data_IF_399432811067
#
_entry.id   IF_399432811067
#
_cell.length_a   1.000
_cell.length_b   1.000
_cell.length_c   1.000
_cell.angle_alpha   90.00
_cell.angle_beta   90.00
_cell.angle_gamma   90.00
#
_symmetry.space_group_name_H-M   'P 1'
#
loop_
_entity.id
_entity.type
_entity.pdbx_description
1 polymer ?
#
# COMPACT_ATOMS: atom_id res chain seq x y z
N UNK A 1 7.31 -15.28 -9.81
CA UNK A 1 6.51 -14.74 -10.30
C UNK A 1 6.42 -14.42 -11.64
N UNK A 2 5.10 -15.04 -12.21
CA UNK A 2 5.22 -15.48 -13.82
C UNK A 2 3.89 -14.34 -14.32
N UNK A 3 4.74 -12.68 -15.31
CA UNK A 3 3.54 -12.15 -15.73
C UNK A 3 3.85 -11.71 -17.28
N UNK A 4 4.38 -12.72 -17.83
CA UNK A 4 4.62 -12.45 -18.87
C UNK A 4 3.77 -12.27 -20.16
N UNK A 5 3.52 -11.50 -21.40
CA UNK A 5 2.48 -11.89 -22.51
C UNK A 5 0.76 -11.17 -22.16
N UNK A 6 1.17 -9.66 -20.98
CA UNK A 6 0.33 -8.82 -20.70
C UNK A 6 0.54 -7.69 -21.07
N UNK A 7 -0.47 -6.70 -20.62
CA UNK A 7 -0.82 -5.42 -21.18
C UNK A 7 -0.09 -4.15 -19.91
N UNK A 8 0.55 -4.73 -18.97
CA UNK A 8 1.21 -4.27 -17.63
C UNK A 8 2.02 -2.98 -18.06
N UNK A 9 1.70 -1.81 -17.67
CA UNK A 9 2.24 -0.80 -17.70
C UNK A 9 3.66 0.05 -16.43
N UNK A 10 3.30 -1.02 -15.32
CA UNK A 10 4.18 -0.88 -14.50
C UNK A 10 4.15 -2.45 -13.55
N UNK A 11 5.32 -2.55 -12.84
CA UNK A 11 5.56 -3.76 -11.77
C UNK A 11 6.34 -3.48 -10.84
N UNK A 12 6.72 -3.57 -9.71
CA UNK A 12 6.58 -3.50 -8.25
C UNK A 12 7.07 -4.45 -7.45
N UNK A 13 7.83 -5.46 -7.09
CA UNK A 13 7.88 -6.01 -6.61
C UNK A 13 8.91 -5.72 -5.41
N UNK A 14 9.32 -5.31 -4.96
CA UNK A 14 9.86 -4.25 -3.89
C UNK A 14 10.16 -4.95 -2.42
N UNK A 15 8.31 -5.06 -2.19
CA UNK A 15 8.21 -6.28 -0.83
C UNK A 15 8.51 -7.41 -1.20
N UNK A 16 8.43 -8.12 -2.12
CA UNK A 16 8.31 -9.58 -2.54
C UNK A 16 10.20 -10.29 -1.89
N UNK A 17 10.67 -10.22 -0.69
CA UNK A 17 12.02 -10.28 -0.05
C UNK A 17 12.14 -11.64 -0.18
N UNK A 18 11.06 -12.70 -0.75
CA UNK A 18 11.89 -13.98 -0.95
C UNK A 18 11.36 -14.29 -2.32
N UNK A 19 11.12 -14.03 -3.10
CA UNK A 19 11.06 -14.18 -4.54
C UNK A 19 12.42 -14.35 -5.28
N UNK A 20 12.37 -15.48 -5.72
CA UNK A 20 13.62 -15.94 -6.84
C UNK A 20 13.68 -16.16 -8.11
N UNK A 21 12.49 -15.80 -8.70
CA UNK A 21 11.72 -16.17 -10.01
C UNK A 21 11.08 -15.07 -10.49
N UNK A 22 11.24 -14.55 -11.53
CA UNK A 22 10.22 -13.50 -12.27
C UNK A 22 10.65 -13.49 -13.96
N UNK A 23 9.43 -13.63 -14.11
CA UNK A 23 9.42 -13.64 -16.12
C UNK A 23 8.30 -12.57 -15.98
N UNK A 24 8.47 -11.39 -16.62
CA UNK A 24 7.57 -10.30 -17.05
C UNK A 24 7.89 -9.73 -18.08
N UNK A 25 8.75 -10.59 -19.66
CA UNK A 25 8.63 -10.31 -20.61
C UNK A 25 7.66 -10.15 -21.24
N UNK A 26 7.69 -9.78 -22.13
CA UNK A 26 6.34 -9.21 -23.40
C UNK A 26 5.44 -8.57 -22.97
N UNK A 27 5.58 -7.59 -22.23
CA UNK A 27 4.70 -6.71 -21.62
C UNK A 27 4.86 -4.87 -22.24
N UNK A 28 3.91 -4.03 -21.68
CA UNK A 28 4.67 -2.51 -21.85
C UNK A 28 4.66 -1.97 -20.65
N UNK A 29 5.73 -2.26 -20.00
CA UNK A 29 6.42 -1.81 -18.97
C UNK A 29 6.92 -0.72 -19.34
N UNK A 30 6.68 0.68 -18.49
CA UNK A 30 7.92 2.00 -18.64
C UNK A 30 8.48 1.54 -17.07
N UNK A 31 8.20 1.22 -16.31
CA UNK A 31 8.54 0.86 -14.60
C UNK A 31 8.68 -0.50 -14.32
N UNK A 32 9.72 -0.86 -13.63
CA UNK A 32 10.16 -2.13 -13.44
C UNK A 32 11.15 -1.71 -12.07
N UNK A 33 10.77 -2.26 -10.58
CA UNK A 33 11.25 -2.22 -9.65
C UNK A 33 11.50 -3.48 -9.23
N UNK A 34 12.47 -4.30 -8.82
CA UNK A 34 13.16 -5.16 -8.71
C UNK A 34 14.13 -5.09 -7.16
N UNK A 35 14.55 -3.88 -6.59
CA UNK A 35 15.06 -3.90 -5.81
C UNK A 35 14.13 -4.60 -4.02
N UNK A 36 14.65 -5.59 -4.44
CA UNK A 36 13.63 -6.31 -3.19
C UNK A 36 14.57 -6.75 -2.09
N UNK A 37 15.58 -6.84 -2.28
CA UNK A 37 16.97 -7.39 -1.41
C UNK A 37 17.80 -8.53 -1.70
N UNK A 38 16.56 -9.37 -2.62
CA UNK A 38 17.13 -10.46 -2.81
C UNK A 38 17.20 -10.74 -4.39
N UNK A 39 18.24 -9.68 -5.22
CA UNK A 39 18.33 -9.90 -6.71
C UNK A 39 19.12 -11.10 -6.66
N UNK A 40 20.65 -11.19 -6.21
CA UNK A 40 21.74 -12.40 -5.93
C UNK A 40 20.85 -13.92 -5.70
N UNK A 41 19.84 -13.92 -5.04
CA UNK A 41 19.26 -15.31 -5.22
C UNK A 41 18.16 -15.50 -6.31
N UNK A 42 17.98 -14.54 -7.42
CA UNK A 42 17.02 -15.14 -8.20
C UNK A 42 17.61 -16.24 -9.48
N UNK A 43 17.16 -17.63 -9.82
CA UNK A 43 17.22 -17.97 -10.54
C UNK A 43 17.02 -18.07 -11.68
N UNK A 44 15.75 -17.30 -12.08
CA UNK A 44 15.79 -16.56 -13.45
C UNK A 44 14.59 -15.07 -13.52
N UNK A 45 15.27 -14.48 -14.03
CA UNK A 45 14.85 -13.18 -14.51
C UNK A 45 14.97 -13.61 -16.25
N UNK A 46 13.92 -12.64 -16.31
CA UNK A 46 13.44 -12.36 -17.89
C UNK A 46 12.70 -11.24 -17.95
N UNK A 47 13.03 -9.91 -18.90
CA UNK A 47 12.68 -8.81 -18.58
C UNK A 47 12.19 -8.11 -20.02
N UNK A 48 12.59 -9.10 -20.90
CA UNK A 48 12.83 -8.42 -22.61
C UNK A 48 11.31 -8.48 -22.95
N UNK A 49 11.00 -7.50 -23.91
CA UNK A 49 10.03 -7.42 -24.48
C UNK A 49 8.80 -5.91 -24.33
N UNK A 50 9.95 -5.21 -23.72
CA UNK A 50 8.94 -4.44 -22.72
C UNK A 50 10.10 -3.14 -23.61
N UNK A 51 9.44 -2.66 -24.53
CA UNK A 51 10.36 -1.72 -25.41
C UNK A 51 10.45 -0.61 -25.24
N UNK A 52 9.31 0.21 -23.89
CA UNK A 52 9.17 1.28 -23.28
C UNK A 52 9.75 1.27 -22.01
N UNK A 53 10.51 0.54 -21.41
CA UNK A 53 11.20 0.12 -20.07
C UNK A 53 12.60 0.80 -20.52
N UNK A 54 13.18 1.83 -20.10
CA UNK A 54 14.58 2.60 -20.53
C UNK A 54 15.38 2.56 -18.79
N UNK A 55 14.55 1.80 -18.16
CA UNK A 55 15.36 2.03 -16.34
C UNK A 55 14.65 0.88 -15.63
N UNK A 56 15.20 -0.27 -14.87
CA UNK A 56 15.04 -0.95 -14.07
C UNK A 56 15.81 -0.65 -12.51
N UNK A 57 14.75 -0.91 -11.56
CA UNK A 57 15.30 -0.51 -10.41
C UNK A 57 15.85 -1.63 -9.55
N UNK A 58 17.22 -1.95 -9.32
CA UNK A 58 17.55 -2.75 -8.54
C UNK A 58 18.55 -2.77 -7.48
N UNK A 59 19.17 -4.01 -6.61
CA UNK A 59 19.55 -3.95 -5.72
C UNK A 59 20.92 -3.32 -6.01
N UNK A 60 21.79 -4.03 -6.54
CA UNK A 60 23.55 -3.67 -7.13
C UNK A 60 23.43 -3.59 -8.77
N UNK A 61 23.57 -2.04 -9.34
CA UNK A 61 23.77 -2.56 -10.61
C UNK A 61 25.07 -3.25 -11.13
N UNK A 62 25.94 -3.20 -11.12
CA UNK A 62 27.15 -4.13 -11.50
C UNK A 62 26.73 -5.70 -11.08
N UNK A 63 26.47 -6.48 -10.37
CA UNK A 63 25.76 -7.79 -10.10
C UNK A 63 24.98 -8.40 -11.43
N UNK A 64 23.66 -6.97 -11.42
CA UNK A 64 22.29 -7.02 -12.66
C UNK A 64 23.12 -6.70 -13.73
N UNK A 65 24.21 -5.78 -14.19
CA UNK A 65 24.72 -6.01 -15.21
C UNK A 65 25.60 -7.48 -15.88
N UNK A 66 25.99 -7.66 -14.46
CA UNK A 66 26.38 -9.29 -14.98
C UNK A 66 26.15 -10.17 -15.19
N UNK A 67 24.73 -10.20 -14.47
CA UNK A 67 23.69 -11.59 -14.34
C UNK A 67 22.95 -11.31 -15.80
N UNK A 68 22.51 -9.88 -15.24
CA UNK A 68 20.86 -10.01 -16.28
C UNK A 68 20.73 -9.30 -17.19
N UNK A 69 21.37 -8.43 -17.94
CA UNK A 69 21.80 -7.66 -19.02
C UNK A 69 21.76 -8.46 -20.30
N UNK A 70 21.63 -9.87 -20.53
CA UNK A 70 21.03 -10.66 -21.66
C UNK A 70 19.33 -10.94 -22.00
N UNK A 71 18.68 -10.24 -20.90
CA UNK A 71 17.57 -11.05 -20.82
C UNK A 71 16.54 -10.03 -20.00
N UNK A 72 17.39 -8.36 -20.63
CA UNK A 72 16.36 -7.11 -21.03
C UNK A 72 16.60 -6.39 -22.33
N UNK A 73 15.60 -5.68 -22.71
CA UNK A 73 15.42 -5.28 -23.90
C UNK A 73 16.49 -4.09 -24.00
N UNK A 74 17.86 -4.16 -25.07
CA UNK A 74 19.00 -3.18 -25.23
C UNK A 74 19.02 -1.66 -24.96
N UNK A 75 17.45 -1.31 -25.03
CA UNK A 75 17.14 0.36 -24.74
C UNK A 75 16.87 0.11 -23.04
N UNK A 76 16.77 -0.66 -22.43
CA UNK A 76 16.96 -0.78 -20.65
C UNK A 76 18.45 -0.63 -20.09
N UNK A 77 18.58 0.21 -19.17
CA UNK A 77 19.45 0.13 -18.42
C UNK A 77 19.57 -0.65 -16.74
N UNK A 78 20.44 -0.82 -15.71
CA UNK A 78 20.16 -0.92 -14.34
C UNK A 78 20.71 0.03 -13.49
N UNK A 79 19.51 0.60 -12.41
CA UNK A 79 19.79 1.57 -11.63
C UNK A 79 19.21 1.26 -10.24
N UNK A 80 20.28 1.48 -9.48
CA UNK A 80 19.68 1.68 -7.62
C UNK A 80 18.60 3.18 -7.82
N UNK A 81 18.29 3.75 -9.14
CA UNK A 81 17.32 4.63 -8.53
C UNK A 81 17.07 5.20 -10.20
N UNK A 82 15.88 5.07 -10.82
CA UNK A 82 15.58 5.53 -11.92
C UNK A 82 15.02 6.69 -11.76
N UNK A 83 14.45 7.41 -10.77
CA UNK A 83 14.03 8.63 -10.76
C UNK A 83 12.70 8.89 -10.92
N UNK A 84 12.32 7.66 -11.13
CA UNK A 84 10.64 7.61 -11.25
C UNK A 84 10.35 6.66 -10.87
N UNK A 85 9.39 6.62 -9.39
CA UNK A 85 8.93 5.34 -8.88
C UNK A 85 7.66 4.56 -9.78
N UNK A 86 7.84 3.68 -9.72
CA UNK A 86 6.90 2.20 -10.64
C UNK A 86 5.11 3.00 -9.42
N UNK A 87 4.69 4.24 -9.74
CA UNK A 87 3.55 3.95 -9.06
C UNK A 87 2.48 3.40 -9.53
N UNK A 88 1.96 1.65 -8.99
CA UNK A 88 0.87 1.31 -9.65
C UNK A 88 -0.06 1.95 -9.39
N UNK A 89 -1.15 2.00 -9.87
CA UNK A 89 -2.10 2.70 -9.95
C UNK A 89 -3.55 3.39 -8.75
N UNK A 90 -2.63 2.34 -7.40
CA UNK A 90 -3.27 2.44 -5.90
C UNK A 90 -1.62 3.22 -5.33
N UNK A 91 -1.51 4.51 -4.90
CA UNK A 91 -0.56 5.14 -3.75
C UNK A 91 -0.57 3.40 -2.69
N UNK A 92 0.34 3.36 -2.30
CA UNK A 92 0.91 2.37 -1.24
C UNK A 92 0.33 2.99 0.09
N UNK A 93 -0.46 3.15 0.27
CA UNK A 93 -0.72 4.15 2.26
C UNK A 93 -0.24 3.33 3.02
N UNK A 94 0.38 4.11 3.89
CA UNK A 94 1.01 4.05 4.92
C UNK A 94 0.06 4.57 6.11
N UNK A 95 0.00 2.99 6.51
CA UNK A 95 -0.98 2.90 7.53
C UNK A 95 -0.82 3.80 8.80
N UNK A 96 -1.47 4.64 9.30
CA UNK A 96 -1.48 5.39 10.58
C UNK A 96 -2.05 4.53 11.54
N UNK A 97 -0.63 4.76 12.47
CA UNK A 97 -0.97 4.23 13.89
C UNK A 97 -2.48 4.70 14.57
N UNK A 98 -3.30 4.15 14.41
CA UNK A 98 -4.58 5.47 15.06
C UNK A 98 -5.23 3.82 16.31
N UNK A 99 -5.42 3.99 17.59
CA UNK A 99 -5.92 3.22 18.20
C UNK A 99 -7.50 3.84 18.53
N UNK A 100 -8.23 2.69 18.88
CA UNK A 100 -9.65 3.31 19.47
C UNK A 100 -9.92 2.28 20.78
N UNK A 101 -9.86 2.33 21.93
CA UNK A 101 -10.50 1.91 23.43
C UNK A 101 -11.18 2.63 24.02
N UNK A 102 -11.67 2.07 24.78
CA UNK A 102 -11.71 0.49 25.11
C UNK A 102 -13.26 0.16 24.35
N UNK A 103 -12.07 -1.42 23.05
CA UNK A 103 -13.13 -2.25 22.72
C UNK A 103 -13.66 -3.01 22.88
N UNK A 104 -14.72 -3.99 23.83
CA UNK A 104 -15.97 -3.33 23.33
C UNK A 104 -16.05 -1.94 24.67
N UNK A 105 -16.52 -1.23 24.00
CA UNK A 105 -17.36 0.19 24.89
C UNK A 105 -18.69 0.10 25.45
N UNK A 106 -19.13 0.62 26.61
CA UNK A 106 -20.11 0.41 27.31
C UNK A 106 -20.81 2.21 26.85
N UNK A 107 -19.94 2.82 27.14
CA UNK A 107 -19.91 4.68 26.41
C UNK A 107 -19.31 5.69 26.05
N UNK A 108 -17.76 5.26 26.24
CA UNK A 108 -16.99 6.33 25.60
C UNK A 108 -15.73 5.47 25.04
N UNK A 109 -15.47 5.84 24.07
CA UNK A 109 -14.48 5.73 23.11
C UNK A 109 -13.04 6.82 23.16
N UNK A 110 -12.15 6.46 23.33
CA UNK A 110 -10.32 7.23 23.34
C UNK A 110 -10.06 6.62 21.87
N UNK A 111 -9.84 7.96 21.91
CA UNK A 111 -8.55 8.05 19.66
C UNK A 111 -7.81 8.58 20.11
N UNK A 112 -6.61 7.55 19.61
CA UNK A 112 -4.96 8.04 20.17
C UNK A 112 -4.53 8.08 18.60
N UNK A 113 -4.35 8.97 18.11
CA UNK A 113 -4.74 9.63 16.58
C UNK A 113 -2.74 10.13 15.83
N UNK A 114 -1.92 10.00 17.05
CA UNK A 114 -0.74 10.03 16.68
C UNK A 114 -0.38 10.92 16.58
N UNK A 115 -0.98 12.22 16.65
CA UNK A 115 -0.76 13.79 15.80
C UNK A 115 -1.62 14.18 14.93
N UNK A 116 -2.68 13.36 14.32
CA UNK A 116 -3.45 13.87 13.20
C UNK A 116 -4.31 14.31 14.18
N UNK A 117 -5.08 15.64 13.33
CA UNK A 117 -5.98 16.58 13.36
C UNK A 117 -7.39 16.06 12.72
N UNK A 118 -8.27 15.61 14.00
CA UNK A 118 -9.27 14.57 13.04
C UNK A 118 -10.17 15.97 12.98
N UNK A 119 -11.19 16.17 11.77
CA UNK A 119 -12.08 17.23 11.85
C UNK A 119 -13.21 16.95 11.74
N UNK A 120 -13.96 15.51 11.30
CA UNK A 120 -15.20 15.04 11.94
C UNK A 120 -15.19 13.29 12.18
N UNK A 121 -16.17 13.13 12.82
CA UNK A 121 -16.27 11.74 13.06
C UNK A 121 -17.49 10.98 12.36
N UNK A 122 -18.01 10.39 11.65
CA UNK A 122 -18.96 9.32 11.65
C UNK A 122 -18.89 8.03 11.88
N UNK A 123 -20.40 7.89 12.43
CA UNK A 123 -20.21 6.37 12.99
C UNK A 123 -21.82 5.73 12.49
N UNK A 124 -21.45 4.56 11.79
CA UNK A 124 -22.21 3.95 10.67
C UNK A 124 -22.65 2.68 11.42
N UNK A 125 -24.00 1.87 11.49
CA UNK A 125 -24.29 0.93 11.54
C UNK A 125 -23.57 -0.07 10.90
N UNK A 126 -23.72 -1.71 11.27
CA UNK A 126 -23.51 -2.73 10.51
C UNK A 126 -24.58 -2.80 9.21
N UNK A 127 -25.61 -2.71 9.05
CA UNK A 127 -26.44 -1.97 8.17
C UNK A 127 -26.48 -0.88 7.31
N UNK A 128 -25.07 -0.08 7.43
CA UNK A 128 -24.41 0.98 6.40
C UNK A 128 -25.55 2.63 6.76
N UNK A 129 -25.92 2.39 7.82
CA UNK A 129 -26.65 3.75 8.25
C UNK A 129 -25.69 4.31 9.08
N UNK A 130 -25.83 5.90 8.51
CA UNK A 130 -24.92 6.42 9.51
C UNK A 130 -26.06 7.13 10.84
N UNK A 131 -25.24 6.61 11.86
CA UNK A 131 -26.10 7.03 13.33
C UNK A 131 -25.42 7.80 13.62
N UNK A 132 -24.36 8.42 13.83
CA UNK A 132 -24.12 9.73 14.17
C UNK A 132 -22.62 10.67 13.85
N UNK A 133 -23.20 11.81 13.65
CA UNK A 133 -21.45 12.86 13.03
C UNK A 133 -21.41 13.64 14.32
N UNK A 134 -20.19 14.11 14.05
CA UNK A 134 -19.28 14.57 16.07
C UNK A 134 -18.25 14.99 15.13
N UNK A 135 -18.42 16.58 15.18
CA UNK A 135 -17.05 17.35 15.18
C UNK A 135 -16.55 17.05 16.62
N UNK A 136 -15.21 16.89 16.72
CA UNK A 136 -14.69 15.89 18.18
C UNK A 136 -14.40 17.56 18.46
N UNK A 137 -14.66 17.63 20.11
CA UNK A 137 -13.13 19.28 20.34
C UNK A 137 -12.10 18.51 21.63
N UNK A 138 -12.66 16.99 21.76
CA UNK A 138 -11.63 16.16 22.34
C UNK A 138 -11.20 14.50 21.62
N UNK A 139 -10.25 14.27 22.43
CA UNK A 139 -10.31 12.82 21.94
C UNK A 139 -10.90 11.32 22.77
N UNK A 140 -12.08 11.97 23.65
CA UNK A 140 -12.87 11.08 24.18
C UNK A 140 -14.30 11.61 23.06
N UNK A 141 -15.05 10.54 23.06
CA UNK A 141 -16.38 10.71 22.16
C UNK A 141 -17.35 9.85 23.23
N UNK A 142 -18.21 10.37 23.43
CA UNK A 142 -19.20 9.44 23.80
C UNK A 142 -20.24 8.85 22.92
N UNK A 143 -20.66 7.65 23.21
CA UNK A 143 -21.36 6.34 22.26
C UNK A 143 -22.34 6.21 23.17
N UNK A 144 -22.52 6.38 24.35
CA UNK A 144 -23.39 5.82 25.84
C UNK A 144 -25.15 5.79 24.94
N UNK A 145 -25.47 7.01 23.94
CA UNK A 145 -26.73 6.80 23.21
C UNK A 145 -26.79 5.79 22.37
N UNK A 146 -25.50 5.63 21.87
CA UNK A 146 -25.97 4.25 20.49
C UNK A 146 -26.55 2.66 21.26
N UNK A 147 -27.49 2.33 20.47
CA UNK A 147 -27.91 0.64 21.36
C UNK A 147 -26.48 -0.15 20.65
N UNK A 148 -26.62 -1.43 21.53
CA UNK A 148 -25.85 -2.63 21.83
C UNK A 148 -25.53 -3.19 20.48
N UNK A 149 -24.23 -3.24 20.13
CA UNK A 149 -24.07 -3.64 18.62
C UNK A 149 -22.86 -3.36 18.19
N UNK A 150 -22.39 -3.69 16.62
CA UNK A 150 -21.16 -3.72 16.17
C UNK A 150 -21.42 -2.28 15.06
N UNK A 151 -20.40 -1.45 15.44
CA UNK A 151 -19.98 0.03 14.67
C UNK A 151 -19.09 -0.02 13.93
N UNK A 152 -18.80 1.05 12.76
CA UNK A 152 -18.06 1.70 12.23
C UNK A 152 -17.90 2.92 12.66
N UNK A 153 -16.87 3.71 12.77
CA UNK A 153 -16.07 4.58 13.26
C UNK A 153 -15.64 5.74 12.21
N UNK A 154 -15.89 6.59 11.18
CA UNK A 154 -14.74 7.23 10.09
C UNK A 154 -14.34 8.08 11.10
N UNK A 155 -12.86 8.00 11.01
CA UNK A 155 -12.04 9.42 11.57
C UNK A 155 -11.61 10.23 9.97
N UNK A 156 -12.09 11.40 10.13
CA UNK A 156 -12.11 12.44 8.93
C UNK A 156 -11.17 13.56 9.02
N UNK A 157 -9.78 13.01 9.08
CA UNK A 157 -9.04 14.35 8.38
C UNK A 157 -8.74 15.36 7.15
N UNK A 158 -7.68 16.20 7.26
CA UNK A 158 -8.05 16.99 6.06
C UNK A 158 -7.53 15.74 4.35
N UNK A 159 -7.04 14.99 4.91
CA UNK A 159 -6.37 14.70 3.82
C UNK A 159 -6.65 12.97 3.96
N UNK A 160 -6.85 11.97 5.13
CA UNK A 160 -7.81 10.92 4.79
C UNK A 160 -8.78 10.79 5.50
N UNK A 161 -9.46 9.93 5.12
CA UNK A 161 -10.73 8.98 6.26
C UNK A 161 -10.12 7.54 6.38
N UNK A 162 -9.74 7.50 7.98
CA UNK A 162 -9.49 6.08 8.70
C UNK A 162 -10.78 5.75 9.42
N UNK A 163 -11.00 4.61 9.03
CA UNK A 163 -12.23 3.26 9.62
C UNK A 163 -11.81 2.21 10.40
N UNK A 164 -12.49 2.19 11.56
CA UNK A 164 -12.21 1.16 12.82
C UNK A 164 -13.40 0.88 12.80
N UNK A 165 -13.79 -0.26 13.65
CA UNK A 165 -14.79 -1.26 13.84
C UNK A 165 -14.74 -1.10 15.09
N UNK A 166 -16.13 -1.09 16.10
CA UNK A 166 -16.15 -1.38 17.59
C UNK A 166 -16.87 -1.44 18.18
N UNK A 167 -17.07 -2.48 19.05
CA UNK A 167 -18.15 -3.22 19.81
C UNK A 167 -19.11 -2.01 20.67
N UNK A 168 -20.35 -1.77 20.91
CA UNK A 168 -21.13 -1.56 22.08
C UNK A 168 -21.71 -2.38 22.39
N UNK A 169 -21.56 -2.67 23.90
CA UNK A 169 -22.42 -3.20 25.06
C UNK A 169 -23.53 -2.48 26.12
#
# INVERSE_FOLDING_TARGET
LTCSNNELNSLNINQNVLLTQLYCDNNLLNCLNVKNGNNSNFTDFFAFGNTNLTCIEVDDVVWSTANWITFIDAGATFSTNCGTPCSVGISEYKSSTISIFPNPTSSQLTIESGGLIINKINITGITGRMVKTIVPKTNVINVADLPCGIFFIQLITKDETITQKFVKN
#
